data_IF_062852178030
#
_entry.id   IF_062852178030
#
_cell.length_a   1.000
_cell.length_b   1.000
_cell.length_c   1.000
_cell.angle_alpha   90.00
_cell.angle_beta   90.00
_cell.angle_gamma   90.00
#
_symmetry.space_group_name_H-M   'P 1'
#
loop_
_entity.id
_entity.type
_entity.pdbx_description
1 polymer ?
#
# COMPACT_ATOMS: atom_id res chain seq x y z
N UNK A 1 -8.40 -13.64 -27.39
CA UNK A 1 -7.65 -12.98 -26.82
C UNK A 1 -8.29 -12.68 -25.15
N UNK A 2 -7.82 -13.19 -24.34
CA UNK A 2 -8.54 -13.72 -22.85
C UNK A 2 -7.58 -12.99 -21.83
N UNK A 3 -6.17 -12.73 -22.16
CA UNK A 3 -5.39 -12.23 -21.06
C UNK A 3 -5.42 -10.83 -20.77
N UNK A 4 -5.90 -10.04 -21.21
CA UNK A 4 -6.34 -8.63 -20.88
C UNK A 4 -7.31 -8.45 -19.24
N UNK A 5 -8.36 -9.33 -19.56
CA UNK A 5 -9.33 -9.38 -18.72
C UNK A 5 -9.08 -10.22 -17.13
N UNK A 6 -8.23 -11.04 -17.77
CA UNK A 6 -7.78 -11.87 -16.32
C UNK A 6 -7.09 -10.81 -14.48
N UNK A 7 -5.99 -9.92 -15.11
CA UNK A 7 -5.18 -9.66 -15.01
C UNK A 7 -6.13 -8.13 -14.50
N UNK A 8 -6.43 -7.78 -14.87
CA UNK A 8 -7.22 -6.29 -15.00
C UNK A 8 -8.77 -6.93 -13.52
N UNK A 9 -9.25 -8.31 -13.79
CA UNK A 9 -9.83 -8.63 -12.56
C UNK A 9 -9.12 -8.82 -11.40
N UNK A 10 -7.82 -9.45 -11.19
CA UNK A 10 -6.77 -9.33 -10.13
C UNK A 10 -6.35 -8.17 -9.90
N UNK A 11 -5.89 -6.95 -10.98
CA UNK A 11 -6.24 -5.51 -10.12
C UNK A 11 -6.92 -4.86 -9.66
N UNK A 12 -8.28 -4.72 -10.47
CA UNK A 12 -9.35 -4.64 -9.48
C UNK A 12 -9.92 -4.87 -7.88
N UNK A 13 -9.28 -6.19 -7.76
CA UNK A 13 -9.97 -7.31 -6.89
C UNK A 13 -8.96 -7.02 -5.50
N UNK A 14 -7.42 -6.42 -6.07
CA UNK A 14 -6.53 -5.89 -5.37
C UNK A 14 -6.52 -4.79 -5.02
N UNK A 15 -7.08 -3.89 -5.56
CA UNK A 15 -7.46 -2.42 -5.48
C UNK A 15 -8.47 -2.12 -4.43
N UNK A 16 -9.34 -3.14 -4.18
CA UNK A 16 -10.59 -3.27 -3.05
C UNK A 16 -10.02 -3.37 -1.75
N UNK A 17 -10.16 -2.15 -1.36
CA UNK A 17 -9.67 -2.24 0.50
C UNK A 17 -9.69 -3.09 1.01
N UNK A 18 -10.57 -4.19 1.19
CA UNK A 18 -10.98 -5.10 2.37
C UNK A 18 -9.85 -6.31 1.39
N UNK A 19 -10.07 -6.27 0.04
CA UNK A 19 -9.35 -7.59 -0.42
C UNK A 19 -7.94 -7.36 0.11
N UNK A 20 -7.45 -6.54 -0.20
CA UNK A 20 -6.17 -5.85 -0.34
C UNK A 20 -5.55 -5.99 1.11
N UNK A 21 -6.42 -5.70 2.43
CA UNK A 21 -5.97 -5.92 3.61
C UNK A 21 -6.19 -7.18 4.22
N UNK A 22 -7.37 -8.09 3.68
CA UNK A 22 -7.62 -9.68 3.66
C UNK A 22 -6.19 -10.27 3.01
N UNK A 23 -6.03 -10.25 1.91
CA UNK A 23 -4.50 -11.09 1.55
C UNK A 23 -3.51 -10.46 2.20
N UNK A 24 -3.14 -9.06 2.06
CA UNK A 24 -2.06 -8.80 3.13
C UNK A 24 -1.94 -9.21 4.77
N UNK A 25 -3.19 -9.49 5.40
CA UNK A 25 -3.09 -9.59 6.25
C UNK A 25 -2.80 -11.15 6.47
N UNK A 26 -3.29 -12.17 5.81
CA UNK A 26 -3.27 -13.83 5.49
C UNK A 26 -1.45 -13.84 5.34
N UNK A 27 -1.24 -13.64 4.46
CA UNK A 27 0.31 -12.94 4.23
C UNK A 27 1.43 -12.98 5.37
N UNK A 28 0.87 -11.77 5.74
CA UNK A 28 1.59 -11.29 7.04
C UNK A 28 1.46 -12.74 8.05
N UNK A 29 0.25 -13.03 8.33
CA UNK A 29 0.12 -14.17 9.97
C UNK A 29 0.74 -15.82 9.38
N UNK A 30 0.42 -15.64 8.48
CA UNK A 30 1.60 -16.93 8.01
C UNK A 30 3.09 -17.05 7.16
N UNK A 31 3.70 -15.83 7.29
CA UNK A 31 4.79 -15.00 7.30
C UNK A 31 5.63 -15.13 8.92
N UNK A 32 4.76 -14.53 9.68
CA UNK A 32 5.59 -13.93 10.98
C UNK A 32 4.50 -14.80 11.98
N UNK A 33 5.00 -15.46 12.77
CA UNK A 33 4.29 -16.23 14.15
C UNK A 33 4.36 -15.53 15.28
N UNK A 34 5.37 -14.84 15.67
CA UNK A 34 5.56 -13.82 16.86
C UNK A 34 4.51 -12.94 17.01
N UNK A 35 3.58 -12.46 17.82
CA UNK A 35 2.67 -11.81 18.43
C UNK A 35 3.24 -10.28 18.43
N UNK A 36 4.44 -10.04 18.86
CA UNK A 36 4.87 -8.89 19.22
C UNK A 36 5.05 -8.46 17.84
N UNK A 37 5.73 -8.89 17.19
CA UNK A 37 6.36 -8.31 15.55
C UNK A 37 4.68 -8.01 14.62
N UNK A 38 3.80 -9.16 14.85
CA UNK A 38 2.71 -8.88 14.24
C UNK A 38 2.11 -7.40 14.34
N UNK A 39 1.71 -7.33 15.54
CA UNK A 39 1.10 -5.95 16.71
C UNK A 39 2.17 -4.47 16.10
N UNK A 40 3.53 -4.79 16.20
CA UNK A 40 4.16 -3.73 15.33
C UNK A 40 3.97 -3.48 13.96
N UNK A 41 3.34 -4.20 13.17
CA UNK A 41 2.98 -4.58 12.03
C UNK A 41 2.62 -4.09 11.51
N UNK A 42 1.05 -4.05 13.03
CA UNK A 42 0.04 -3.20 12.53
C UNK A 42 -0.03 -2.03 12.94
N UNK A 43 0.87 -1.55 14.31
CA UNK A 43 1.17 -0.43 14.25
C UNK A 43 1.61 0.78 13.14
N UNK A 44 2.81 -0.01 12.57
CA UNK A 44 3.09 0.80 11.10
C UNK A 44 2.26 0.98 10.29
N UNK A 45 1.14 -0.20 9.96
CA UNK A 45 0.20 0.40 8.66
C UNK A 45 -0.96 1.37 9.51
N UNK A 46 -1.30 1.56 10.74
CA UNK A 46 -1.86 2.47 11.14
C UNK A 46 -0.88 4.13 11.22
N UNK A 47 0.78 4.15 11.25
CA UNK A 47 1.24 4.84 11.46
C UNK A 47 0.76 5.39 9.62
N UNK A 48 1.67 4.46 8.66
CA UNK A 48 1.64 4.74 7.53
C UNK A 48 0.08 5.78 6.90
N UNK A 49 -1.12 4.70 7.32
CA UNK A 49 -2.19 5.28 6.71
C UNK A 49 -2.43 6.41 7.32
N UNK A 50 -2.18 7.17 8.49
CA UNK A 50 -2.50 8.41 8.44
C UNK A 50 -1.52 9.72 7.90
N UNK A 51 -0.08 9.19 7.91
CA UNK A 51 0.74 10.00 6.28
C UNK A 51 0.10 10.33 5.52
N UNK A 52 -0.54 9.30 4.82
CA UNK A 52 -1.05 9.12 3.49
C UNK A 52 -2.21 10.06 3.35
N UNK A 53 -3.03 9.93 4.67
CA UNK A 53 -3.77 10.43 4.53
C UNK A 53 -3.82 12.24 4.77
N UNK A 54 -2.86 12.58 5.78
CA UNK A 54 -2.50 13.60 6.11
C UNK A 54 -1.69 14.50 4.57
N UNK A 55 -1.09 14.03 3.64
CA UNK A 55 -0.15 14.03 2.25
C UNK A 55 -1.59 14.21 1.42
N UNK A 56 -2.04 13.61 1.39
CA UNK A 56 -3.61 13.28 0.26
C UNK A 56 -4.28 14.68 0.76
N UNK A 57 -4.75 15.15 2.03
CA UNK A 57 -4.97 16.21 2.13
C UNK A 57 -4.27 17.31 1.86
N UNK A 58 -2.68 17.25 1.65
CA UNK A 58 -1.94 18.55 1.85
C UNK A 58 -1.75 18.60 0.18
N UNK A 59 -1.29 17.98 -0.07
CA UNK A 59 -1.03 18.10 -1.75
C UNK A 59 -2.29 17.96 -2.58
N UNK A 60 -3.44 17.28 -2.76
CA UNK A 60 -4.66 17.92 -3.59
C UNK A 60 -4.59 17.09 -4.73
N UNK A 61 -3.27 16.48 -4.99
CA UNK A 61 -3.10 16.11 -6.23
C UNK A 61 -4.23 15.29 -6.90
N UNK A 62 -4.71 15.58 -8.57
CA UNK A 62 -5.90 14.93 -8.84
C UNK A 62 -5.71 13.27 -9.49
N UNK A 63 -6.54 12.61 -9.33
CA UNK A 63 -6.22 11.31 -10.06
C UNK A 63 -5.78 11.43 -11.48
N UNK A 64 -5.02 10.60 -12.50
CA UNK A 64 -5.27 10.24 -13.90
C UNK A 64 -6.80 10.04 -14.50
N UNK A 65 -7.25 8.94 -13.42
CA UNK A 65 -8.81 8.40 -13.71
C UNK A 65 -10.02 9.39 -14.26
N UNK A 66 -9.79 10.62 -13.42
CA UNK A 66 -10.26 11.66 -13.07
C UNK A 66 -10.64 12.26 -14.65
N UNK A 67 -9.28 12.53 -15.40
CA UNK A 67 -9.01 13.52 -16.45
C UNK A 67 -9.04 12.13 -17.62
N UNK A 68 -9.94 10.90 -17.51
CA UNK A 68 -10.31 10.08 -18.26
C UNK A 68 -8.85 8.97 -18.87
N UNK A 69 -8.35 8.91 -18.08
CA UNK A 69 -6.90 8.32 -18.89
C UNK A 69 -7.11 6.99 -17.96
N UNK A 70 -7.78 6.47 -17.46
CA UNK A 70 -8.62 4.86 -16.68
C UNK A 70 -9.61 4.45 -17.46
N UNK A 71 -9.42 2.74 -18.51
CA UNK A 71 -10.60 2.06 -18.94
C UNK A 71 -11.32 1.66 -17.61
N UNK A 72 -10.95 1.52 -16.58
CA UNK A 72 -11.46 1.07 -15.43
C UNK A 72 -12.33 1.64 -14.69
N UNK A 73 -12.90 2.77 -14.81
CA UNK A 73 -13.30 3.55 -13.83
C UNK A 73 -12.27 4.54 -12.90
N UNK A 74 -12.97 5.39 -12.46
CA UNK A 74 -12.57 5.92 -10.96
C UNK A 74 -13.06 5.54 -9.68
N UNK A 75 -12.39 5.46 -8.55
CA UNK A 75 -13.29 4.96 -7.25
C UNK A 75 -13.65 6.21 -6.55
N UNK A 76 -15.57 6.14 -6.60
CA UNK A 76 -15.81 7.31 -6.70
C UNK A 76 -15.87 7.70 -5.19
N UNK A 77 -14.19 8.27 -4.46
CA UNK A 77 -14.61 8.97 -3.04
C UNK A 77 -14.27 10.43 -3.48
N UNK A 78 -15.01 11.74 -3.16
CA UNK A 78 -14.60 13.42 -3.68
C UNK A 78 -13.63 13.74 -2.46
N UNK A 79 -13.47 12.73 -1.38
CA UNK A 79 -12.60 13.59 -0.21
C UNK A 79 -11.13 12.56 0.15
N UNK A 80 -11.37 11.41 0.18
CA UNK A 80 -10.25 10.46 0.09
C UNK A 80 -9.52 10.26 -1.18
N UNK A 81 -9.80 10.84 -2.40
CA UNK A 81 -9.88 10.66 -3.81
C UNK A 81 -8.34 11.40 -4.52
N UNK A 82 -7.51 12.27 -3.30
CA UNK A 82 -6.32 12.43 -4.20
C UNK A 82 -5.30 11.39 -4.51
N UNK A 83 -4.61 11.37 -5.58
CA UNK A 83 -3.77 10.53 -6.05
C UNK A 83 -2.41 10.67 -5.69
N UNK A 84 -1.61 11.45 -4.74
CA UNK A 84 -0.63 11.03 -3.89
C UNK A 84 -0.73 11.47 -2.78
N UNK A 85 0.38 10.39 -2.05
CA UNK A 85 0.91 9.26 -2.06
C UNK A 85 -0.27 8.06 -2.74
N UNK A 86 0.15 7.08 -2.73
CA UNK A 86 -0.59 5.68 -3.09
C UNK A 86 -0.73 5.10 -1.87
N UNK A 87 -1.87 4.88 -1.38
CA UNK A 87 -1.74 4.20 0.09
C UNK A 87 -2.01 3.04 -0.22
N UNK A 88 -2.56 1.79 -0.75
CA UNK A 88 -1.88 0.79 -0.96
C UNK A 88 -0.90 0.15 -1.90
N UNK A 89 0.25 1.25 -2.15
CA UNK A 89 1.43 0.91 -2.27
C UNK A 89 2.55 1.14 -1.03
N UNK A 90 2.08 2.63 0.06
CA UNK A 90 2.95 2.89 0.73
C UNK A 90 2.63 1.52 1.91
N UNK A 91 1.15 0.91 2.26
CA UNK A 91 1.44 0.26 3.20
C UNK A 91 1.90 -1.10 2.66
N UNK A 92 2.44 -1.79 1.33
CA UNK A 92 2.48 -2.90 1.05
C UNK A 92 4.08 -2.60 1.16
N UNK A 93 4.93 -1.40 0.57
CA UNK A 93 6.29 -0.74 1.48
C UNK A 93 6.65 -1.33 2.60
N UNK A 94 5.84 -0.56 3.68
CA UNK A 94 6.08 -0.81 4.88
C UNK A 94 5.87 -2.17 4.91
N UNK A 95 5.05 -2.79 4.74
CA UNK A 95 5.01 -4.29 5.06
C UNK A 95 6.40 -4.68 4.72
N UNK A 96 6.61 -4.77 3.15
CA UNK A 96 7.98 -5.17 2.74
C UNK A 96 9.05 -5.05 3.77
N UNK A 97 9.49 -4.03 4.39
CA UNK A 97 10.57 -3.14 5.48
C UNK A 97 10.40 -4.04 6.61
N UNK A 98 8.85 -4.36 7.13
CA UNK A 98 8.91 -4.96 8.08
C UNK A 98 9.68 -6.48 7.98
N UNK A 99 9.83 -7.19 6.73
CA UNK A 99 10.37 -8.23 6.46
C UNK A 99 11.42 -8.13 5.48
N UNK A 100 12.58 -7.14 5.38
CA UNK A 100 14.04 -7.14 5.20
C UNK A 100 15.10 -7.98 5.73
N UNK A 101 15.22 -8.18 6.67
CA UNK A 101 15.68 -9.26 7.65
C UNK A 101 14.99 -10.94 7.64
N UNK A 102 13.84 -10.90 6.94
CA UNK A 102 13.24 -12.31 7.15
C UNK A 102 13.49 -12.79 5.56
N UNK A 103 13.39 -14.37 5.77
CA UNK A 103 13.66 -15.37 4.12
C UNK A 103 12.38 -15.04 3.46
N UNK A 104 11.57 -14.74 4.38
CA UNK A 104 9.97 -14.31 3.23
C UNK A 104 10.39 -13.18 2.35
N UNK A 105 11.17 -11.84 3.01
CA UNK A 105 11.15 -11.04 2.34
C UNK A 105 10.97 -10.95 0.75
N UNK A 106 11.78 -11.77 -0.25
CA UNK A 106 11.29 -11.84 -1.38
C UNK A 106 9.38 -12.29 -2.16
N UNK A 107 9.04 -12.72 -1.26
CA UNK A 107 7.80 -12.32 -1.21
C UNK A 107 7.17 -11.14 -1.41
N UNK A 108 7.07 -10.55 -0.31
CA UNK A 108 6.97 -9.47 0.33
C UNK A 108 7.34 -8.10 -0.48
N UNK A 109 8.47 -8.40 -0.81
CA UNK A 109 9.05 -7.38 -2.31
C UNK A 109 8.36 -7.81 -3.65
N UNK A 110 8.41 -8.64 -3.81
CA UNK A 110 7.14 -9.37 -5.29
C UNK A 110 5.89 -8.82 -5.11
N UNK A 111 5.19 -9.07 -3.83
CA UNK A 111 3.94 -8.58 -3.36
C UNK A 111 3.90 -6.85 -3.72
N UNK A 112 4.91 -6.37 -2.93
CA UNK A 112 5.33 -5.05 -2.98
C UNK A 112 4.65 -4.08 -4.92
N UNK A 113 5.76 -4.93 -5.40
CA UNK A 113 5.82 -4.47 -6.81
C UNK A 113 4.75 -5.06 -7.37
N UNK A 114 3.83 -6.12 -7.02
CA UNK A 114 2.42 -6.18 -7.87
C UNK A 114 1.41 -5.77 -7.65
N UNK A 115 1.47 -4.51 -6.33
CA UNK A 115 0.61 -3.97 -5.68
C UNK A 115 0.99 -2.43 -6.96
N UNK A 116 1.90 -2.00 -6.17
CA UNK A 116 2.56 -0.86 -6.95
C UNK A 116 2.00 -0.99 -9.14
N UNK A 117 2.56 -1.92 -9.62
CA UNK A 117 2.38 -2.29 -10.86
C UNK A 117 0.55 -2.26 -11.15
N UNK A 118 -0.32 -2.92 -10.34
CA UNK A 118 -1.72 -2.78 -10.15
C UNK A 118 -2.35 -1.42 -10.03
N UNK A 119 -1.67 -0.80 -9.45
CA UNK A 119 -2.45 0.73 -9.30
C UNK A 119 -2.31 2.04 -10.49
N UNK A 120 -0.58 1.69 -11.14
CA UNK A 120 -0.53 2.20 -12.19
C UNK A 120 -1.60 1.76 -13.40
N UNK A 121 -1.49 0.38 -13.78
CA UNK A 121 -1.94 -0.71 -15.02
C UNK A 121 -3.62 0.33 -14.64
N UNK A 122 -4.08 0.16 -13.48
CA UNK A 122 -5.47 0.61 -13.87
C UNK A 122 -5.87 2.42 -13.40
N UNK A 123 -4.69 2.93 -14.23
CA UNK A 123 -4.76 4.54 -14.13
C UNK A 123 -5.29 5.20 -13.00
N UNK A 124 -4.80 4.28 -12.04
CA UNK A 124 -5.87 5.42 -10.85
C UNK A 124 -4.55 6.64 -9.91
N UNK A 125 -3.34 5.95 -10.19
CA UNK A 125 -2.34 6.29 -9.40
C UNK A 125 -0.97 6.63 -10.57
N UNK A 126 -0.25 7.38 -10.73
CA UNK A 126 1.33 7.91 -11.60
C UNK A 126 2.85 7.01 -10.92
N UNK A 127 3.23 6.87 -11.27
CA UNK A 127 4.99 6.99 -10.84
C UNK A 127 5.28 7.72 -9.71
N UNK A 128 4.58 8.78 -9.74
CA UNK A 128 5.42 9.94 -8.85
C UNK A 128 4.68 9.58 -7.55
N UNK A 129 2.99 9.15 -7.81
CA UNK A 129 2.38 8.52 -6.79
C UNK A 129 3.14 7.22 -5.62
N UNK A 130 3.72 6.19 -6.74
CA UNK A 130 4.00 5.12 -6.02
C UNK A 130 5.34 5.59 -5.17
N UNK A 131 6.82 6.58 -6.14
CA UNK A 131 7.85 6.72 -6.02
C UNK A 131 7.69 7.55 -4.40
N UNK A 132 6.71 7.88 -4.16
CA UNK A 132 6.38 8.86 -2.84
C UNK A 132 5.98 8.16 -2.05
N UNK A 133 5.20 7.15 -2.60
CA UNK A 133 5.03 6.12 -1.14
C UNK A 133 5.77 5.02 -0.92
N UNK A 134 6.96 5.00 -1.72
CA UNK A 134 8.65 4.50 -1.32
C UNK A 134 9.53 4.80 -0.78
N UNK A 135 8.80 6.12 -0.95
CA UNK A 135 10.23 7.16 0.09
C UNK A 135 9.25 7.29 1.77
N UNK A 136 7.53 7.32 1.57
CA UNK A 136 7.34 7.44 3.14
C UNK A 136 7.25 6.35 3.73
N UNK A 137 7.22 5.02 3.05
CA UNK A 137 7.54 3.81 3.72
C UNK A 137 8.22 3.51 5.22
N UNK A 138 9.32 4.20 4.41
CA UNK A 138 10.75 3.76 5.33
C UNK A 138 10.50 5.02 6.57
N UNK A 139 10.12 6.22 6.10
CA UNK A 139 9.92 6.82 7.52
C UNK A 139 8.82 7.00 8.64
N UNK A 140 7.92 6.03 8.10
CA UNK A 140 6.59 5.46 8.84
C UNK A 140 6.82 4.45 9.61
N UNK A 141 7.99 3.27 8.77
CA UNK A 141 8.67 2.28 9.65
C UNK A 141 9.45 3.05 11.49
N UNK A 142 10.43 3.79 10.47
CA UNK A 142 10.83 4.13 11.60
C UNK A 142 10.54 5.36 12.69
N UNK A 143 9.27 6.04 12.42
CA UNK A 143 7.92 5.89 13.69
C UNK A 143 7.57 5.00 14.40
N UNK A 144 7.60 4.15 13.64
CA UNK A 144 6.86 2.94 14.36
C UNK A 144 8.09 2.35 15.18
N UNK A 145 8.99 2.30 14.66
CA UNK A 145 9.59 1.51 15.77
C UNK A 145 10.31 2.39 16.61
N UNK A 146 10.85 3.85 16.90
CA UNK A 146 10.72 4.53 17.63
C UNK A 146 9.62 4.81 18.75
N UNK A 147 8.15 4.60 18.52
CA UNK A 147 6.62 4.30 19.20
C UNK A 147 6.74 2.97 19.75
N UNK A 148 7.39 1.96 19.05
CA UNK A 148 7.61 0.58 19.60
C UNK A 148 8.29 0.69 20.33
N UNK A 149 10.15 0.99 20.47
CA UNK A 149 10.93 1.36 21.46
C UNK A 149 10.52 1.90 22.88
N UNK A 150 9.60 2.60 23.11
CA UNK A 150 8.99 4.00 24.22
C UNK A 150 7.70 3.12 24.78
N UNK A 151 6.92 2.43 24.46
CA UNK A 151 5.73 2.19 25.11
C UNK A 151 5.52 1.02 24.92
N UNK A 152 6.18 -0.04 24.26
CA UNK A 152 6.32 -1.62 24.16
C UNK A 152 7.18 -2.52 24.33
N UNK A 153 8.78 -2.03 24.61
CA UNK A 153 9.68 -2.98 24.58
C UNK A 153 9.55 -2.78 26.44
#
# INVERSE_FOLDING_TARGET
>A
MMLPSLFAELALLLGNELVFFLVLGTLVLLAERRPEKRKKIILGVVVVSLLVLGLKNLFAVERPCAAGVSEYGCPALPYLGHSFPSGHAAVAFLVMIAFLDKKSFPAFWLFALLIAYTRLFLGVHTFADIAGSLVLAPIAYHITDSLWGRYFA
#
